data_IF_303384245637
#
_entry.id   IF_303384245637
#
_cell.length_a   1.000
_cell.length_b   1.000
_cell.length_c   1.000
_cell.angle_alpha   90.00
_cell.angle_beta   90.00
_cell.angle_gamma   90.00
#
_symmetry.space_group_name_H-M   'P 1'
#
loop_
_entity.id
_entity.type
_entity.pdbx_description
1 polymer ?
#
# COMPACT_ATOMS: atom_id res chain seq x y z
N UNK A 1 -1.28 32.00 -20.85
CA UNK A 1 -1.98 32.03 -19.53
C UNK A 1 -1.02 30.98 -19.19
N UNK A 2 -0.44 30.65 -18.30
CA UNK A 2 0.36 29.75 -17.32
C UNK A 2 0.07 29.43 -16.55
N UNK A 3 -0.76 28.33 -16.57
CA UNK A 3 -0.99 27.44 -14.93
C UNK A 3 -0.36 27.02 -14.30
N UNK A 4 -0.25 28.17 -13.47
CA UNK A 4 0.76 27.53 -11.99
C UNK A 4 -0.30 27.56 -11.08
N UNK A 5 -0.60 26.03 -11.34
CA UNK A 5 -1.56 24.90 -10.74
C UNK A 5 -1.06 24.23 -10.23
N UNK A 6 0.07 24.74 -9.24
CA UNK A 6 1.12 24.01 -8.78
C UNK A 6 -0.13 23.19 -7.70
N UNK A 7 -0.14 21.99 -7.11
CA UNK A 7 -0.66 21.22 -6.11
C UNK A 7 -0.02 21.29 -5.28
N UNK A 8 -0.23 22.39 -3.97
CA UNK A 8 0.26 22.30 -2.71
C UNK A 8 0.18 21.47 -1.72
N UNK A 9 0.85 20.74 -1.28
CA UNK A 9 0.90 19.95 -0.39
C UNK A 9 0.35 20.32 0.63
N UNK A 10 -0.95 20.19 2.19
CA UNK A 10 -0.06 21.02 2.97
C UNK A 10 0.39 20.58 3.85
N UNK A 11 1.33 21.05 5.09
CA UNK A 11 2.73 20.59 5.37
C UNK A 11 1.94 20.12 6.79
N UNK A 12 0.43 20.59 7.24
CA UNK A 12 -0.18 19.63 8.50
C UNK A 12 -1.96 19.18 8.16
N UNK A 13 -2.14 18.49 8.69
CA UNK A 13 -3.46 17.73 8.97
C UNK A 13 -4.51 18.87 9.74
N UNK A 14 -5.87 18.50 9.39
CA UNK A 14 -6.41 19.41 10.00
C UNK A 14 -6.33 19.59 11.69
N UNK A 15 -5.65 18.85 12.13
CA UNK A 15 -5.26 19.12 13.35
C UNK A 15 -3.90 19.36 14.07
N UNK A 16 -2.92 19.89 12.89
CA UNK A 16 -1.64 20.91 12.72
C UNK A 16 -0.42 19.77 13.21
N UNK A 17 -0.66 18.72 13.06
CA UNK A 17 0.12 17.65 13.22
C UNK A 17 1.07 17.70 11.41
N UNK A 18 2.55 17.44 11.28
CA UNK A 18 3.04 17.13 10.36
C UNK A 18 2.58 15.77 9.51
N UNK A 19 2.08 15.32 8.50
CA UNK A 19 1.78 14.23 7.81
C UNK A 19 3.06 13.46 7.54
N UNK A 20 2.54 12.11 8.31
CA UNK A 20 4.16 10.93 8.56
C UNK A 20 4.79 11.16 9.28
N UNK A 21 4.28 11.77 10.40
CA UNK A 21 6.22 11.87 11.14
C UNK A 21 6.28 10.51 11.97
N UNK A 22 6.87 9.64 11.88
CA UNK A 22 7.41 8.47 12.42
C UNK A 22 8.59 8.82 13.75
N UNK A 23 9.12 10.20 13.84
CA UNK A 23 9.80 10.42 15.25
C UNK A 23 9.33 11.24 16.07
N UNK A 24 8.15 11.88 15.85
CA UNK A 24 6.91 12.21 17.17
C UNK A 24 6.55 11.58 17.87
N UNK A 25 6.80 11.97 19.27
CA UNK A 25 6.40 11.25 20.38
C UNK A 25 4.54 11.51 20.25
N UNK A 26 4.07 10.29 20.00
CA UNK A 26 2.17 10.04 20.04
C UNK A 26 2.40 8.94 20.55
N UNK A 27 0.70 8.20 20.87
CA UNK A 27 0.43 7.49 21.66
C UNK A 27 0.26 6.27 20.47
N UNK A 28 0.38 6.45 19.37
CA UNK A 28 0.57 5.65 18.23
C UNK A 28 1.95 4.87 18.14
N UNK A 29 2.89 5.78 18.22
CA UNK A 29 4.16 6.00 17.71
C UNK A 29 5.20 3.99 17.79
N UNK A 30 4.74 3.82 19.10
CA UNK A 30 5.26 3.04 19.67
C UNK A 30 4.50 1.46 18.96
N UNK A 31 3.25 2.08 18.47
CA UNK A 31 2.48 0.89 18.18
C UNK A 31 2.94 0.67 16.38
N UNK A 32 3.10 2.05 15.90
CA UNK A 32 3.23 1.69 14.54
C UNK A 32 4.96 1.33 14.34
N UNK A 33 5.62 1.55 15.04
CA UNK A 33 7.22 1.58 15.22
C UNK A 33 7.27 -0.56 15.42
N UNK A 34 6.74 -0.91 16.06
CA UNK A 34 6.36 -2.52 16.13
C UNK A 34 5.12 -3.32 15.15
N UNK A 35 4.64 -2.24 14.72
CA UNK A 35 4.09 -3.25 13.06
C UNK A 35 4.82 -3.09 12.46
N UNK A 36 5.98 -1.98 12.06
CA UNK A 36 6.71 -1.90 11.17
C UNK A 36 7.64 -3.41 11.27
N UNK A 37 8.07 -3.22 12.31
CA UNK A 37 9.27 -3.78 12.51
C UNK A 37 8.66 -5.62 12.49
N UNK A 38 7.68 -5.85 12.42
CA UNK A 38 6.89 -7.37 12.43
C UNK A 38 6.70 -7.35 11.00
N UNK A 39 6.37 -6.19 10.17
CA UNK A 39 6.29 -6.53 8.29
C UNK A 39 8.07 -6.55 8.48
N UNK A 40 8.77 -5.84 8.58
CA UNK A 40 10.07 -5.82 7.85
C UNK A 40 11.28 -7.41 8.18
N UNK A 41 10.79 -7.70 9.50
CA UNK A 41 10.90 -9.55 9.82
C UNK A 41 10.44 -10.35 8.56
N UNK A 42 8.96 -10.30 8.83
CA UNK A 42 8.26 -11.67 8.10
C UNK A 42 8.21 -11.22 6.16
N UNK A 43 8.07 -10.45 6.02
CA UNK A 43 8.08 -10.10 4.42
C UNK A 43 9.61 -10.68 4.01
N UNK A 44 8.97 -11.84 3.38
CA UNK A 44 10.09 -12.21 2.96
C UNK A 44 9.97 -12.53 1.63
N UNK A 45 10.86 -12.53 0.18
CA UNK A 45 10.53 -12.99 -0.64
C UNK A 45 9.91 -14.33 -1.24
N UNK A 46 9.85 -15.70 -0.07
CA UNK A 46 9.07 -16.52 0.01
C UNK A 46 7.55 -16.56 0.09
N UNK A 47 7.46 -15.57 1.47
CA UNK A 47 6.73 -15.36 2.15
C UNK A 47 5.49 -14.76 1.22
N UNK A 48 6.21 -13.48 0.23
CA UNK A 48 5.39 -12.95 -0.70
C UNK A 48 4.70 -13.59 -1.90
N UNK A 49 5.61 -14.67 -2.41
CA UNK A 49 5.37 -15.79 -3.73
C UNK A 49 4.45 -16.91 -2.90
N UNK A 50 4.00 -17.19 -1.94
CA UNK A 50 3.03 -17.92 -1.30
C UNK A 50 1.96 -17.29 -1.35
N UNK A 51 2.18 -15.80 -1.26
CA UNK A 51 0.70 -15.22 -0.76
C UNK A 51 -0.08 -14.71 -1.98
N UNK A 52 1.17 -14.49 -3.05
CA UNK A 52 0.73 -14.60 -4.54
C UNK A 52 0.04 -15.23 -5.49
N UNK A 53 0.62 -16.83 -4.94
CA UNK A 53 0.44 -17.73 -4.98
C UNK A 53 -1.39 -18.12 -4.61
N UNK A 54 -1.55 -17.88 -3.62
CA UNK A 54 -2.58 -18.30 -2.72
C UNK A 54 -3.86 -17.56 -3.06
N UNK A 55 -4.25 -16.21 -2.66
CA UNK A 55 -4.50 -15.34 -2.63
C UNK A 55 -5.00 -14.67 -4.56
N UNK A 56 -3.84 -14.86 -5.61
CA UNK A 56 -4.01 -14.58 -6.80
C UNK A 56 -4.97 -15.36 -7.80
N UNK A 57 -5.29 -17.03 -6.67
CA UNK A 57 -7.09 -17.72 -7.14
C UNK A 57 -8.09 -16.97 -7.08
N UNK A 58 -8.14 -15.79 -6.17
CA UNK A 58 -9.41 -15.12 -6.42
C UNK A 58 -11.13 -15.42 -6.19
N UNK A 59 -10.75 -16.69 -5.57
CA UNK A 59 -11.69 -17.72 -5.55
C UNK A 59 -12.13 -17.98 -3.58
N UNK A 60 -12.31 -16.71 -3.16
CA UNK A 60 -12.70 -16.89 -1.90
C UNK A 60 -13.75 -16.54 -1.17
N UNK A 61 -14.06 -15.09 -1.76
CA UNK A 61 -15.52 -14.88 -1.73
C UNK A 61 -16.12 -13.92 -2.99
N UNK A 62 -17.33 -13.82 -3.26
CA UNK A 62 -18.00 -13.00 -4.25
C UNK A 62 -18.58 -11.95 -3.15
N UNK A 63 -18.16 -10.44 -3.94
CA UNK A 63 -18.83 -9.40 -3.24
C UNK A 63 -19.32 -8.26 -3.72
N UNK A 64 -19.90 -7.39 -3.92
CA UNK A 64 -19.78 -6.15 -4.37
C UNK A 64 -18.75 -4.71 -3.77
N UNK A 65 -18.68 -3.74 -4.46
CA UNK A 65 -17.39 -2.94 -3.94
C UNK A 65 -18.22 -2.23 -3.09
N UNK A 66 -19.63 -2.39 -2.58
CA UNK A 66 -19.82 -1.79 -1.51
C UNK A 66 -19.67 -3.12 -0.20
N UNK A 67 -20.16 -3.86 -0.46
CA UNK A 67 -20.22 -4.75 0.70
C UNK A 67 -18.80 -4.90 0.84
N UNK A 68 -17.60 -4.89 0.48
CA UNK A 68 -16.32 -4.54 0.49
C UNK A 68 -15.97 -3.47 1.24
N UNK A 69 -16.72 -2.05 0.84
CA UNK A 69 -16.33 -1.00 2.23
C UNK A 69 -16.91 -1.37 3.49
N UNK A 70 -18.23 -1.71 3.58
CA UNK A 70 -18.88 -1.96 4.54
C UNK A 70 -17.91 -3.00 5.80
N UNK A 71 -17.47 -4.08 4.77
CA UNK A 71 -16.42 -5.08 5.85
C UNK A 71 -15.41 -4.27 6.25
N UNK A 72 -14.89 -2.84 6.08
CA UNK A 72 -13.96 -2.59 6.34
C UNK A 72 -14.76 -0.86 7.21
N UNK A 73 -15.52 -1.44 7.78
CA UNK A 73 -16.02 -0.37 9.09
C UNK A 73 -14.99 -0.57 9.99
N UNK A 74 -14.88 -1.61 10.71
CA UNK A 74 -14.22 -2.25 11.93
C UNK A 74 -12.94 -2.16 11.56
N UNK A 75 -12.26 -1.98 10.64
CA UNK A 75 -10.69 -1.78 10.31
C UNK A 75 -9.96 -0.68 10.98
N UNK A 76 -9.24 -0.55 11.25
CA UNK A 76 -8.23 0.73 12.06
C UNK A 76 -6.42 0.56 11.43
N UNK A 77 -6.14 1.06 10.63
CA UNK A 77 -4.38 0.92 10.37
C UNK A 77 -3.77 0.87 11.40
N UNK A 78 -3.27 0.17 11.88
CA UNK A 78 -2.05 -0.20 12.53
C UNK A 78 -0.62 0.69 11.99
N UNK A 79 -0.55 1.08 10.66
CA UNK A 79 0.60 1.43 10.34
C UNK A 79 0.75 2.76 9.97
N UNK A 80 -0.65 3.10 10.22
CA UNK A 80 -0.82 4.67 9.88
C UNK A 80 -0.71 5.27 11.00
N UNK A 81 0.24 6.77 11.23
CA UNK A 81 0.63 7.61 12.29
C UNK A 81 -0.37 8.61 12.27
N UNK A 82 -1.21 8.87 11.36
CA UNK A 82 -2.16 10.24 11.35
C UNK A 82 -3.97 9.32 11.53
N UNK A 83 -4.13 8.70 11.21
CA UNK A 83 -5.44 7.72 10.89
C UNK A 83 -6.27 7.25 12.13
N UNK A 84 -6.84 7.30 13.34
CA UNK A 84 -7.67 5.84 13.85
C UNK A 84 -8.95 6.20 13.83
N UNK A 85 -9.55 6.26 12.48
CA UNK A 85 -11.07 6.67 12.16
C UNK A 85 -11.24 4.85 11.32
N UNK A 86 -12.14 4.47 11.05
CA UNK A 86 -12.54 3.60 10.15
C UNK A 86 -12.09 3.36 8.93
N UNK A 87 -11.67 2.36 8.30
CA UNK A 87 -10.95 2.67 6.95
C UNK A 87 -12.20 2.86 5.63
N UNK A 88 -13.36 2.80 6.42
CA UNK A 88 -14.66 3.16 4.58
C UNK A 88 -14.64 4.64 5.06
N UNK A 89 -14.30 5.13 6.69
CA UNK A 89 -14.16 6.89 6.36
C UNK A 89 -13.27 7.14 5.76
N UNK A 90 -12.05 7.08 5.33
CA UNK A 90 -10.87 7.18 4.74
C UNK A 90 -11.36 6.50 3.25
N UNK A 91 -11.91 6.03 2.77
CA UNK A 91 -12.31 5.52 1.66
C UNK A 91 -13.47 7.02 0.79
N UNK A 92 -14.02 6.98 1.67
CA UNK A 92 -15.12 8.01 0.80
C UNK A 92 -14.72 9.54 1.11
N UNK A 93 -13.31 9.85 1.99
CA UNK A 93 -12.99 11.05 2.33
C UNK A 93 -11.77 11.29 1.32
N UNK A 94 -11.25 10.68 0.60
CA UNK A 94 -10.50 9.80 -0.54
C UNK A 94 -11.09 10.66 -1.67
N UNK A 95 -11.89 9.38 -2.05
CA UNK A 95 -12.70 9.86 -2.80
C UNK A 95 -13.72 11.27 -3.32
N UNK A 96 -14.16 11.87 -1.99
CA UNK A 96 -15.01 12.81 -2.12
C UNK A 96 -14.16 14.23 -2.15
N UNK A 97 -12.33 14.29 -1.72
CA UNK A 97 -11.81 14.90 -1.74
C UNK A 97 -11.44 15.09 -3.61
N UNK A 98 -10.92 13.82 -4.29
CA UNK A 98 -10.92 14.03 -5.52
C UNK A 98 -11.67 14.14 -6.47
N UNK A 99 -13.22 13.78 -6.07
CA UNK A 99 -14.37 14.39 -6.96
C UNK A 99 -14.60 16.28 -6.33
N UNK A 100 -14.38 16.84 -5.84
CA UNK A 100 -14.31 17.99 -5.72
C UNK A 100 -13.00 18.54 -5.85
N UNK A 101 -11.76 18.33 -6.58
CA UNK A 101 -10.38 18.82 -7.36
C UNK A 101 -10.48 18.56 -8.58
N UNK A 102 -11.50 17.27 -9.20
CA UNK A 102 -11.68 17.09 -10.33
C UNK A 102 -12.97 16.46 -10.79
N UNK A 103 -13.93 17.25 -10.74
CA UNK A 103 -15.22 17.37 -10.69
C UNK A 103 -15.81 16.05 -11.83
N UNK A 104 -14.95 16.71 -13.03
CA UNK A 104 -15.23 15.58 -14.56
C UNK A 104 -13.83 14.43 -14.95
N UNK A 105 -13.71 13.71 -13.79
CA UNK A 105 -12.80 12.76 -13.99
C UNK A 105 -13.85 11.42 -12.84
N UNK A 106 -14.49 11.05 -13.27
CA UNK A 106 -15.18 10.15 -12.62
C UNK A 106 -14.77 8.63 -12.14
N UNK A 107 -13.73 8.05 -12.87
CA UNK A 107 -12.98 7.29 -12.89
C UNK A 107 -11.89 7.21 -11.37
N UNK A 108 -11.72 8.65 -11.49
CA UNK A 108 -10.47 9.21 -10.47
C UNK A 108 -11.17 9.00 -8.97
N UNK A 109 -12.33 9.09 -8.76
CA UNK A 109 -13.15 9.58 -7.56
C UNK A 109 -13.38 7.57 -7.85
N UNK A 110 -13.45 6.89 -8.26
CA UNK A 110 -13.59 5.61 -8.07
C UNK A 110 -12.57 4.95 -7.47
N UNK A 111 -11.35 5.04 -8.18
CA UNK A 111 -10.00 4.98 -8.00
C UNK A 111 -9.66 5.67 -6.14
N UNK A 112 -9.89 6.70 -5.90
CA UNK A 112 -10.00 7.08 -4.64
C UNK A 112 -10.95 6.28 -3.37
N UNK A 113 -12.04 5.58 -3.83
CA UNK A 113 -13.17 4.64 -3.47
C UNK A 113 -12.40 3.42 -3.02
N UNK A 114 -11.78 3.11 -4.39
CA UNK A 114 -11.25 1.26 -4.05
C UNK A 114 -9.96 0.87 -3.88
N UNK A 115 -9.22 2.26 -3.82
CA UNK A 115 -7.45 2.55 -3.44
C UNK A 115 -6.81 1.05 -2.56
N UNK A 116 -8.08 1.15 -1.18
CA UNK A 116 -7.63 0.23 -0.32
C UNK A 116 -7.84 -0.80 0.08
N UNK A 117 -9.10 -1.07 -0.86
CA UNK A 117 -10.22 -2.55 -0.61
C UNK A 117 -9.27 -3.69 -0.68
N UNK A 118 -8.25 -3.89 -0.88
CA UNK A 118 -7.44 -4.73 -0.52
C UNK A 118 -7.25 -5.08 0.76
N UNK A 119 -7.74 -4.16 2.01
CA UNK A 119 -7.85 -4.16 3.15
C UNK A 119 -8.68 -5.70 3.57
N UNK A 120 -9.82 -6.07 2.89
CA UNK A 120 -10.42 -7.10 3.01
C UNK A 120 -9.63 -8.28 3.81
N UNK A 121 -8.42 -8.10 3.42
CA UNK A 121 -7.93 -9.26 3.62
C UNK A 121 -7.77 -9.85 5.28
N UNK A 122 -7.75 -8.54 5.61
CA UNK A 122 -8.27 -8.84 7.12
C UNK A 122 -9.55 -9.66 7.79
N UNK A 123 -10.33 -9.45 6.49
CA UNK A 123 -11.47 -10.13 7.71
C UNK A 123 -11.40 -11.59 7.13
N UNK A 124 -11.76 -12.72 8.01
CA UNK A 124 -11.94 -13.97 8.12
C UNK A 124 -12.06 -14.72 6.88
N UNK A 125 -13.19 -14.16 6.01
CA UNK A 125 -13.80 -14.59 4.65
C UNK A 125 -12.49 -14.51 3.90
N UNK A 126 -11.52 -14.09 3.78
CA UNK A 126 -10.35 -13.55 2.81
C UNK A 126 -8.98 -14.22 3.35
N UNK A 127 -8.72 -14.76 4.19
CA UNK A 127 -7.86 -15.12 4.63
C UNK A 127 -7.25 -14.79 6.27
N UNK A 128 -7.82 -13.73 6.69
CA UNK A 128 -7.85 -13.17 8.13
C UNK A 128 -6.13 -12.87 8.68
N UNK A 129 -5.73 -12.28 7.83
CA UNK A 129 -4.31 -11.72 7.83
C UNK A 129 -3.82 -10.79 8.71
N UNK A 130 -2.58 -11.17 9.49
CA UNK A 130 -2.49 -9.94 10.39
C UNK A 130 -1.97 -8.93 9.34
N UNK A 131 -2.10 -7.79 10.07
CA UNK A 131 -2.24 -6.10 9.76
C UNK A 131 -0.91 -6.07 8.81
N UNK A 132 0.36 -6.63 9.36
CA UNK A 132 1.00 -6.19 8.74
C UNK A 132 1.99 -7.26 7.64
N UNK A 133 0.86 -7.72 7.40
CA UNK A 133 0.85 -8.72 5.97
C UNK A 133 -0.01 -8.05 4.52
N UNK A 134 -0.68 -7.03 5.20
CA UNK A 134 -2.01 -6.45 4.55
C UNK A 134 -1.79 -4.96 4.42
N UNK A 135 -1.16 -4.13 5.16
CA UNK A 135 -1.18 -2.62 4.88
C UNK A 135 -0.14 -2.25 5.50
N UNK A 136 0.58 -1.44 5.49
CA UNK A 136 1.51 -0.06 5.56
C UNK A 136 2.66 0.16 4.40
N UNK A 137 3.48 0.72 4.26
CA UNK A 137 4.47 1.73 3.02
C UNK A 137 4.89 -0.40 2.24
N UNK A 138 4.88 -0.32 0.96
CA UNK A 138 5.70 -1.28 0.57
C UNK A 138 7.15 -1.10 -0.21
N UNK A 139 7.38 -2.28 -0.55
CA UNK A 139 9.05 -2.05 -1.13
C UNK A 139 9.61 -3.20 -1.93
N UNK A 140 10.43 -3.09 -2.28
CA UNK A 140 10.78 -4.39 -3.04
C UNK A 140 11.36 -5.73 -2.22
N UNK A 141 10.95 -7.13 -2.20
CA UNK A 141 11.52 -7.84 -1.88
C UNK A 141 12.84 -9.15 -2.97
N UNK A 142 13.49 -10.06 -2.62
CA UNK A 142 14.14 -10.25 -3.54
C UNK A 142 15.73 -9.54 -3.78
N UNK A 143 15.71 -8.27 -3.53
CA UNK A 143 16.64 -7.58 -3.16
C UNK A 143 17.03 -7.25 -2.26
N UNK A 144 18.18 -6.77 -2.00
CA UNK A 144 18.63 -5.87 -1.30
C UNK A 144 17.64 -4.55 -0.77
N UNK A 145 17.55 -4.52 0.34
CA UNK A 145 16.28 -3.37 1.02
C UNK A 145 17.41 -1.59 1.26
N UNK A 146 16.62 -0.44 0.66
CA UNK A 146 17.22 0.57 0.49
C UNK A 146 16.57 1.11 2.07
N UNK A 147 18.16 1.81 2.27
CA UNK A 147 17.88 2.49 3.58
C UNK A 147 16.92 3.59 3.89
N UNK A 148 16.34 4.20 2.54
CA UNK A 148 14.89 5.10 2.69
C UNK A 148 13.57 4.45 3.22
N UNK A 149 13.48 2.81 3.29
CA UNK A 149 12.64 2.46 3.76
C UNK A 149 12.21 3.07 5.05
N UNK A 150 11.25 3.38 5.67
CA UNK A 150 10.87 3.59 7.27
C UNK A 150 11.27 2.25 8.12
N UNK A 151 12.26 2.69 8.97
CA UNK A 151 12.46 1.43 9.89
C UNK A 151 13.27 0.78 9.83
N UNK A 152 14.02 0.90 8.51
CA UNK A 152 15.08 -0.06 7.73
C UNK A 152 15.96 -0.89 8.67
N UNK A 153 16.79 -0.19 10.25
CA UNK A 153 16.90 -1.29 11.16
C UNK A 153 16.68 -2.38 11.43
N UNK A 154 15.34 -2.60 11.16
CA UNK A 154 14.62 -3.81 11.57
C UNK A 154 14.82 -5.11 10.15
N UNK A 155 15.47 -5.11 9.48
CA UNK A 155 15.90 -5.74 8.18
C UNK A 155 16.66 -7.06 8.51
N UNK A 156 17.75 -6.24 9.36
CA UNK A 156 18.97 -7.21 10.06
C UNK A 156 18.36 -8.27 10.66
N UNK A 157 16.97 -8.16 10.88
CA UNK A 157 16.57 -9.39 11.76
C UNK A 157 15.47 -10.45 10.81
N UNK A 158 15.89 -10.05 9.22
CA UNK A 158 14.75 -9.96 8.34
C UNK A 158 15.45 -11.48 7.47
N UNK A 159 15.29 -12.57 7.44
CA UNK A 159 15.87 -14.14 7.03
C UNK A 159 16.58 -13.28 5.13
N UNK A 160 16.06 -12.83 4.55
CA UNK A 160 16.59 -12.75 2.97
C UNK A 160 17.80 -11.20 3.42
N UNK A 161 18.12 -10.72 4.79
CA UNK A 161 18.86 -9.82 4.70
C UNK A 161 20.15 -9.95 4.14
N UNK A 162 20.92 -11.05 4.82
CA UNK A 162 22.18 -12.03 4.72
C UNK A 162 21.98 -13.03 3.81
N UNK A 163 20.71 -13.20 2.79
CA UNK A 163 20.91 -14.33 1.69
C UNK A 163 21.27 -13.26 0.80
N UNK A 164 22.73 -14.84 0.20
CA UNK A 164 23.28 -14.24 -0.87
C UNK A 164 22.55 -13.88 -2.00
N UNK A 165 21.35 -15.34 -2.33
CA UNK A 165 20.18 -14.52 -3.41
C UNK A 165 19.70 -13.38 -3.64
N UNK A 166 19.39 -12.72 -2.53
CA UNK A 166 18.95 -11.40 -2.35
C UNK A 166 19.66 -10.49 -1.80
N UNK A 167 20.50 -10.54 -1.39
CA UNK A 167 21.07 -9.04 -0.46
C UNK A 167 22.39 -8.79 -1.25
N UNK A 168 21.96 -8.28 -2.63
CA UNK A 168 22.57 -7.84 -3.74
C UNK A 168 21.42 -6.68 -4.08
N UNK A 169 22.11 -5.67 -4.66
CA UNK A 169 21.30 -4.47 -4.88
C UNK A 169 20.39 -4.81 -6.02
N UNK A 170 20.47 -5.78 -6.84
CA UNK A 170 19.55 -6.21 -7.98
C UNK A 170 18.65 -7.34 -7.70
N UNK A 171 19.31 -8.30 -6.79
CA UNK A 171 18.99 -9.71 -5.98
C UNK A 171 18.75 -10.65 -7.56
N UNK A 172 17.53 -10.77 -7.64
CA UNK A 172 16.66 -11.84 -8.12
C UNK A 172 16.49 -11.00 -9.93
N UNK A 173 16.34 -9.83 -9.71
CA UNK A 173 15.69 -8.90 -10.67
C UNK A 173 17.37 -8.41 -11.72
N UNK A 174 16.70 -8.13 -12.86
CA UNK A 174 17.90 -7.57 -14.31
C UNK A 174 17.53 -6.25 -14.04
N UNK A 175 18.68 -5.20 -13.89
CA UNK A 175 19.02 -3.79 -14.25
C UNK A 175 17.59 -3.36 -15.29
N UNK A 176 17.25 -2.39 -14.92
CA UNK A 176 15.67 -2.11 -15.76
C UNK A 176 14.69 -2.55 -16.58
N UNK A 177 14.57 -3.54 -15.47
CA UNK A 177 13.37 -4.65 -15.30
C UNK A 177 12.09 -3.62 -15.54
N UNK A 178 11.72 -3.25 -14.36
CA UNK A 178 10.82 -2.10 -14.57
C UNK A 178 9.37 -2.38 -13.27
N UNK A 179 9.25 -1.81 -12.78
CA UNK A 179 8.13 -2.20 -11.94
C UNK A 179 7.26 -3.18 -11.64
N UNK A 180 6.46 -3.53 -12.85
CA UNK A 180 5.43 -4.81 -13.42
C UNK A 180 6.56 -5.80 -13.32
N UNK A 181 7.56 -5.78 -13.20
CA UNK A 181 8.65 -7.34 -13.02
C UNK A 181 8.94 -7.39 -11.73
N UNK A 182 8.82 -6.73 -10.57
CA UNK A 182 9.71 -6.54 -9.05
C UNK A 182 8.45 -6.90 -8.41
N UNK A 183 8.98 -7.74 -7.71
CA UNK A 183 8.15 -8.42 -6.48
C UNK A 183 7.86 -7.58 -5.26
N UNK A 184 7.00 -7.10 -5.20
CA UNK A 184 6.46 -6.09 -3.62
C UNK A 184 6.36 -6.95 -2.70
N UNK A 185 6.44 -6.17 -1.43
CA UNK A 185 6.34 -6.80 -0.12
C UNK A 185 4.57 -6.93 -0.44
N UNK A 186 3.89 -8.16 0.04
CA UNK A 186 2.77 -8.73 0.60
C UNK A 186 1.72 -7.27 0.89
N UNK A 187 0.56 -6.65 0.28
CA UNK A 187 -0.70 -5.95 1.63
C UNK A 187 -1.26 -5.98 0.24
N UNK A 188 -2.28 -5.20 0.70
CA UNK A 188 -3.51 -4.72 0.25
C UNK A 188 -3.37 -4.18 -1.75
N UNK A 189 -2.24 -3.60 -1.38
CA UNK A 189 -1.97 -2.99 -2.87
C UNK A 189 -1.33 -4.00 -4.58
N UNK A 190 -1.00 -4.95 -3.46
CA UNK A 190 -0.58 -6.04 -4.60
C UNK A 190 -1.97 -7.01 -4.57
N UNK A 191 -2.74 -7.32 -3.60
CA UNK A 191 -3.80 -8.04 -3.83
C UNK A 191 -4.95 -7.47 -5.19
N UNK A 192 -4.93 -5.77 -4.59
CA UNK A 192 -5.96 -5.10 -5.63
C UNK A 192 -5.68 -5.24 -6.83
N UNK A 193 -3.54 -4.96 -7.11
CA UNK A 193 -2.92 -5.12 -8.66
C UNK A 193 -3.69 -6.82 -8.97
N UNK A 194 -3.78 -7.71 -8.60
CA UNK A 194 -4.38 -9.10 -9.39
C UNK A 194 -5.71 -9.10 -9.27
N UNK A 195 -6.82 -8.13 -8.31
CA UNK A 195 -8.32 -8.64 -9.00
C UNK A 195 -8.52 -8.04 -10.31
N UNK A 196 -8.14 -6.85 -10.71
CA UNK A 196 -8.96 -6.45 -12.41
C UNK A 196 -8.61 -7.33 -13.43
N UNK A 197 -6.93 -8.23 -13.27
CA UNK A 197 -7.05 -9.13 -14.02
C UNK A 197 -7.81 -10.33 -14.25
N UNK A 198 -9.21 -10.01 -13.35
CA UNK A 198 -9.86 -11.29 -14.18
C UNK A 198 -11.72 -10.35 -13.60
N UNK A 199 -11.53 -9.39 -13.92
CA UNK A 199 -13.22 -8.05 -14.04
C UNK A 199 -13.13 -8.29 -15.32
N UNK A 200 -14.73 -7.59 -15.44
CA UNK A 200 -14.97 -6.70 -17.10
C UNK A 200 -13.98 -6.17 -17.84
N UNK A 201 -14.06 -6.26 -18.94
CA UNK A 201 -12.57 -5.23 -19.84
C UNK A 201 -13.06 -3.36 -19.06
N UNK A 202 -14.47 -3.18 -18.74
CA UNK A 202 -14.55 -1.42 -18.83
C UNK A 202 -13.43 -1.27 -17.09
N UNK A 203 -13.97 -2.11 -16.09
CA UNK A 203 -13.32 -1.47 -14.79
C UNK A 203 -12.20 -2.12 -14.72
N UNK A 204 -11.33 -3.38 -15.91
CA UNK A 204 -10.20 -3.23 -16.18
C UNK A 204 -9.06 -1.69 -16.14
N UNK A 205 -9.89 -1.16 -17.04
CA UNK A 205 -8.73 0.09 -17.64
C UNK A 205 -8.69 1.01 -16.44
N UNK A 206 -9.90 1.32 -15.58
CA UNK A 206 -9.69 2.57 -14.64
C UNK A 206 -8.84 1.83 -13.34
N UNK A 207 -8.97 0.12 -12.91
CA UNK A 207 -8.62 -0.01 -11.93
C UNK A 207 -6.60 -0.34 -12.28
N UNK A 208 -6.57 -0.72 -13.13
CA UNK A 208 -5.20 -0.71 -14.28
C UNK A 208 -4.68 0.62 -13.74
N UNK A 209 -4.71 1.96 -14.35
CA UNK A 209 -4.63 2.64 -14.56
C UNK A 209 -4.23 3.35 -12.51
N UNK A 210 -4.72 2.90 -11.84
CA UNK A 210 -5.28 3.58 -10.63
C UNK A 210 -3.87 2.71 -10.02
N UNK A 211 -3.52 1.34 -10.08
CA UNK A 211 -2.81 0.68 -9.46
C UNK A 211 -1.05 0.71 -9.75
N UNK A 212 -1.09 0.97 -11.38
CA UNK A 212 0.58 1.60 -11.68
C UNK A 212 0.48 2.83 -11.30
N UNK A 213 -0.52 3.23 -10.90
CA UNK A 213 -0.34 4.91 -9.73
C UNK A 213 0.21 4.84 -8.66
N UNK A 214 -0.78 4.11 -8.13
CA UNK A 214 0.05 3.39 -6.48
C UNK A 214 1.09 3.11 -6.38
N UNK A 215 1.45 1.91 -6.98
CA UNK A 215 2.48 0.91 -7.10
C UNK A 215 3.71 2.15 -7.68
N UNK A 216 3.76 2.93 -8.32
CA UNK A 216 4.17 4.18 -8.91
C UNK A 216 4.77 5.11 -8.05
N UNK A 217 3.29 6.01 -7.36
CA UNK A 217 3.60 6.65 -5.98
C UNK A 217 4.30 6.44 -4.56
N UNK A 218 4.07 4.80 -4.42
CA UNK A 218 4.69 4.41 -3.20
C UNK A 218 6.42 4.27 -3.28
N UNK A 219 6.39 3.73 -4.39
CA UNK A 219 7.94 3.47 -4.70
C UNK A 219 8.56 4.62 -5.06
N UNK A 220 8.31 5.61 -5.55
CA UNK A 220 8.86 6.92 -6.08
C UNK A 220 8.76 7.66 -4.54
N UNK A 221 7.61 7.90 -3.82
CA UNK A 221 7.70 9.09 -3.02
C UNK A 221 8.94 8.82 -2.25
N UNK A 222 9.10 7.77 -1.52
CA UNK A 222 10.25 7.62 -0.91
C UNK A 222 11.88 8.09 -1.23
N UNK A 223 12.08 8.53 -3.22
CA UNK A 223 12.60 9.05 -3.22
C UNK A 223 12.67 10.58 -3.31
N UNK A 224 11.69 11.39 -3.57
CA UNK A 224 11.18 13.11 -3.59
C UNK A 224 11.81 13.58 -2.40
N UNK A 225 11.80 13.08 -1.00
CA UNK A 225 12.15 13.63 0.30
C UNK A 225 13.71 13.58 0.57
N UNK A 226 14.69 13.08 -0.50
CA UNK A 226 16.24 13.44 -0.40
C UNK A 226 16.39 14.45 -1.99
N UNK A 227 16.02 15.98 -1.47
CA UNK A 227 16.98 16.91 -2.21
C UNK A 227 17.18 17.97 -1.12
#
# INVERSE_FOLDING_TARGET
MVLDGGFMVPQTNSFGHTFRDYHVESERQQGVENFYRTNHINQTYDFVKRMRKEHGKLNKVELSIWECCELLNDVVDESDPDLDEPQIEHLLQTAEAIRKDYPDEDWLHLAGLVHDLGKVLLHPGFGGLPQWAVVGDTYPVGCAFDKTIVHHKYFEENPDFYNSAYNTKHGVYSEGCGLNNVMMSWGHDDYMYLVPKRTTQHCRQQLFSLLDTIHSMHCIGQKHTST
#
